data_IF_076995911025
#
_entry.id   IF_076995911025
#
_cell.length_a   1.000
_cell.length_b   1.000
_cell.length_c   1.000
_cell.angle_alpha   90.00
_cell.angle_beta   90.00
_cell.angle_gamma   90.00
#
_symmetry.space_group_name_H-M   'P 1'
#
loop_
_entity.id
_entity.type
_entity.pdbx_description
1 polymer ?
#
# COMPACT_ATOMS: atom_id res chain seq x y z
N UNK A 1 -15.94 7.86 -16.40
CA UNK A 1 -14.86 8.41 -15.86
C UNK A 1 -13.29 7.84 -16.60
N UNK A 2 -11.89 8.17 -16.16
CA UNK A 2 -11.00 7.29 -16.47
C UNK A 2 -10.92 5.48 -15.57
N UNK A 3 -10.90 4.60 -16.58
CA UNK A 3 -10.20 3.65 -16.04
C UNK A 3 -9.09 3.24 -15.80
N UNK A 4 -8.89 3.32 -14.37
CA UNK A 4 -7.48 2.97 -14.16
C UNK A 4 -7.20 1.09 -14.13
N UNK A 5 -6.07 1.14 -14.44
CA UNK A 5 -4.99 -0.19 -14.43
C UNK A 5 -4.82 -0.39 -12.99
N UNK A 6 -4.75 -0.19 -11.98
CA UNK A 6 -4.09 -0.34 -10.66
C UNK A 6 -5.48 0.60 -9.79
N UNK A 7 -5.38 -0.07 -8.09
CA UNK A 7 -6.20 0.66 -7.52
C UNK A 7 -5.65 2.23 -7.05
N UNK A 8 -6.92 2.58 -7.08
CA UNK A 8 -6.52 4.35 -5.58
C UNK A 8 -6.13 3.68 -4.52
N UNK A 9 -4.57 4.18 -3.71
CA UNK A 9 -4.06 4.05 -2.70
C UNK A 9 -4.60 4.83 -2.20
N UNK A 10 -5.10 4.85 -0.38
CA UNK A 10 -4.61 5.43 0.52
C UNK A 10 -3.11 5.65 1.11
N UNK A 11 -2.14 6.92 1.35
CA UNK A 11 -0.99 6.44 1.36
C UNK A 11 -0.88 6.42 3.05
N UNK A 12 -0.36 5.79 3.91
CA UNK A 12 -0.75 5.94 5.33
C UNK A 12 1.20 5.39 6.19
N UNK A 13 1.85 6.51 5.99
CA UNK A 13 3.51 7.03 6.47
C UNK A 13 3.17 7.47 7.75
N UNK A 14 2.84 8.46 8.16
CA UNK A 14 3.42 9.26 9.18
C UNK A 14 2.03 9.26 10.97
N UNK A 15 1.01 8.85 10.94
CA UNK A 15 0.23 8.85 11.96
C UNK A 15 0.73 8.27 12.91
N UNK A 16 0.31 8.63 14.10
CA UNK A 16 0.88 7.86 15.55
C UNK A 16 -0.09 6.51 15.59
N UNK A 17 0.90 5.43 16.57
CA UNK A 17 0.36 3.72 16.83
C UNK A 17 -0.69 4.49 18.00
N UNK A 18 -0.56 5.71 18.27
CA UNK A 18 -1.61 5.80 19.35
C UNK A 18 -3.62 5.88 18.30
N UNK A 19 -3.34 6.31 17.45
CA UNK A 19 -4.23 6.92 16.44
C UNK A 19 -4.65 5.52 15.58
N UNK A 20 -4.56 4.24 16.09
CA UNK A 20 -4.54 3.00 15.12
C UNK A 20 -6.15 2.82 14.62
N UNK A 21 -7.22 3.05 16.00
CA UNK A 21 -8.14 2.88 15.33
C UNK A 21 -8.70 3.57 14.85
N UNK A 22 -8.53 4.78 14.19
CA UNK A 22 -8.78 6.27 13.89
C UNK A 22 -8.24 5.90 12.53
N UNK A 23 -7.46 5.76 12.46
CA UNK A 23 -6.57 5.48 10.69
C UNK A 23 -7.11 4.41 10.18
N UNK A 24 -7.74 2.88 10.95
CA UNK A 24 -8.14 1.99 10.37
C UNK A 24 -9.75 2.60 9.60
N UNK A 25 -9.76 3.40 10.70
CA UNK A 25 -11.52 3.42 10.39
C UNK A 25 -11.48 4.57 8.96
N UNK A 26 -10.37 5.38 8.51
CA UNK A 26 -10.27 6.58 8.09
C UNK A 26 -9.85 5.69 6.94
N UNK A 27 -9.18 4.54 6.88
CA UNK A 27 -8.36 3.72 5.57
C UNK A 27 -10.05 3.51 4.82
N UNK A 28 -10.73 2.66 5.90
CA UNK A 28 -11.86 1.47 4.95
C UNK A 28 -12.73 2.99 4.77
N UNK A 29 -13.38 3.97 5.35
CA UNK A 29 -13.62 5.30 5.23
C UNK A 29 -13.43 5.16 3.50
N UNK A 30 -12.66 5.75 3.19
CA UNK A 30 -11.76 6.00 2.00
C UNK A 30 -12.10 5.03 0.59
N UNK A 31 -12.17 3.39 1.42
CA UNK A 31 -12.19 2.86 0.40
C UNK A 31 -13.34 2.50 0.15
N UNK A 32 -14.21 1.85 0.78
CA UNK A 32 -15.88 2.44 0.72
C UNK A 32 -16.44 3.36 -0.47
N UNK A 33 -16.02 4.40 -0.02
CA UNK A 33 -16.58 5.96 -0.72
C UNK A 33 -15.85 5.94 -1.94
N UNK A 34 -14.70 5.20 -2.56
CA UNK A 34 -14.04 4.97 -3.35
C UNK A 34 -14.66 4.01 -4.53
N UNK A 35 -14.64 2.79 -3.69
CA UNK A 35 -15.36 1.79 -4.29
C UNK A 35 -17.04 2.01 -5.17
N UNK A 36 -17.76 2.52 -4.00
CA UNK A 36 -18.93 3.02 -4.66
C UNK A 36 -19.46 4.17 -5.38
N UNK A 37 -17.89 4.52 -5.60
CA UNK A 37 -17.88 5.79 -6.97
C UNK A 37 -17.26 5.16 -8.30
N UNK A 38 -17.58 3.47 -8.07
CA UNK A 38 -16.47 2.45 -9.38
C UNK A 38 -15.04 2.37 -9.63
N UNK A 39 -14.05 2.18 -8.40
CA UNK A 39 -12.93 2.30 -8.72
C UNK A 39 -12.79 1.40 -7.68
N UNK A 40 -11.62 0.50 -8.18
CA UNK A 40 -10.41 -0.52 -7.11
C UNK A 40 -9.81 0.35 -6.22
N UNK A 41 -9.44 -0.25 -5.34
CA UNK A 41 -9.12 1.21 -4.16
C UNK A 41 -7.90 -0.34 -3.52
N UNK A 42 -6.95 0.35 -2.44
CA UNK A 42 -6.09 -0.30 -1.83
C UNK A 42 -5.74 0.74 -0.50
N UNK A 43 -4.41 0.10 0.13
CA UNK A 43 -4.15 0.69 1.17
C UNK A 43 -2.42 0.97 0.61
N UNK A 44 -1.47 1.62 1.18
CA UNK A 44 -0.11 1.62 0.84
C UNK A 44 0.45 2.01 3.06
N UNK A 45 1.43 1.21 2.79
CA UNK A 45 2.04 1.47 3.92
C UNK A 45 3.11 0.25 4.45
N UNK A 46 4.33 0.60 5.55
CA UNK A 46 4.77 -0.27 5.65
C UNK A 46 4.66 -1.03 6.65
N UNK A 47 5.31 -2.70 6.34
CA UNK A 47 4.91 -3.96 6.76
C UNK A 47 4.49 -4.26 8.31
N UNK A 48 5.42 -2.98 8.93
CA UNK A 48 5.64 -3.12 10.77
C UNK A 48 4.80 -1.93 10.88
N UNK A 49 5.93 -0.73 10.75
CA UNK A 49 5.24 0.64 11.34
C UNK A 49 3.82 1.18 11.00
N UNK A 50 3.38 0.45 9.77
CA UNK A 50 2.26 0.92 8.83
C UNK A 50 0.99 -0.49 9.25
N UNK A 51 1.17 -1.41 8.25
CA UNK A 51 -0.03 -2.59 8.84
C UNK A 51 -0.13 -3.02 10.09
N UNK A 52 1.37 -3.53 10.42
CA UNK A 52 1.22 -3.61 11.90
C UNK A 52 0.86 -3.43 12.85
N UNK A 53 1.84 -1.85 13.58
CA UNK A 53 1.59 -0.88 14.60
C UNK A 53 0.78 0.20 14.53
N UNK A 54 0.42 0.53 13.21
CA UNK A 54 -0.21 2.20 13.17
C UNK A 54 -1.91 1.61 12.52
N UNK A 55 -2.00 0.22 12.22
CA UNK A 55 -3.56 -0.07 11.79
C UNK A 55 -3.66 -1.29 12.45
N UNK A 56 -5.18 -1.44 11.93
CA UNK A 56 -5.86 -3.05 12.19
C UNK A 56 -5.92 -3.73 10.97
N UNK A 57 -5.10 -4.51 10.59
CA UNK A 57 -4.86 -5.21 9.10
C UNK A 57 -5.83 -6.77 9.53
N UNK A 58 -6.41 -6.81 10.31
CA UNK A 58 -7.15 -7.74 10.44
C UNK A 58 -8.81 -7.73 9.76
N UNK A 59 -8.87 -5.91 9.70
CA UNK A 59 -10.12 -5.39 9.43
C UNK A 59 -9.72 -4.90 7.72
N UNK A 60 -8.96 -4.89 7.08
CA UNK A 60 -8.36 -4.50 6.29
C UNK A 60 -8.13 -5.64 4.93
N UNK A 61 -8.38 -6.83 5.34
CA UNK A 61 -7.76 -7.83 4.34
C UNK A 61 -8.91 -7.77 3.09
N UNK A 62 -10.43 -6.96 3.12
CA UNK A 62 -10.87 -6.78 1.59
C UNK A 62 -10.23 -5.82 0.45
N UNK A 63 -9.38 -5.00 0.79
CA UNK A 63 -8.86 -4.23 0.33
C UNK A 63 -7.36 -4.45 -0.64
N UNK A 64 -7.03 -4.22 -1.41
CA UNK A 64 -5.82 -4.34 -1.76
C UNK A 64 -4.47 -3.53 -1.14
N UNK A 65 -3.53 -4.54 -0.57
CA UNK A 65 -2.40 -4.17 0.36
C UNK A 65 -1.13 -3.63 -0.57
N UNK A 66 -0.30 -2.23 -0.72
CA UNK A 66 0.79 -1.95 -1.37
C UNK A 66 1.84 -1.81 0.31
N UNK A 67 2.26 -2.69 -0.25
CA UNK A 67 3.15 -3.23 1.11
C UNK A 67 4.85 -2.32 0.98
N UNK A 68 5.54 -1.79 1.78
CA UNK A 68 6.77 -1.21 1.88
C UNK A 68 7.40 -2.35 3.00
N UNK A 69 8.18 -2.73 2.27
CA UNK A 69 9.47 -3.61 3.39
C UNK A 69 10.95 -3.61 2.71
N UNK A 70 12.02 -2.63 3.24
CA UNK A 70 12.83 -3.05 3.34
C UNK A 70 13.83 -3.57 3.74
N UNK A 71 13.61 -5.03 3.53
CA UNK A 71 14.23 -6.12 3.59
C UNK A 71 14.61 -7.38 2.36
N UNK A 72 15.85 -7.51 2.28
CA UNK A 72 16.34 -8.49 1.35
C UNK A 72 15.29 -9.46 0.65
N UNK A 73 14.14 -9.93 1.19
CA UNK A 73 13.37 -10.76 1.36
C UNK A 73 12.19 -10.28 1.98
N UNK A 74 11.38 -10.16 1.08
CA UNK A 74 9.83 -9.86 1.69
C UNK A 74 9.41 -11.40 2.85
N UNK A 75 8.72 -10.88 4.10
CA UNK A 75 8.04 -11.90 4.90
C UNK A 75 6.63 -12.31 4.75
N UNK A 76 6.12 -11.32 4.12
CA UNK A 76 4.69 -11.31 4.10
C UNK A 76 4.21 -11.29 2.90
N UNK A 77 3.60 -12.79 2.80
CA UNK A 77 3.13 -12.90 1.41
C UNK A 77 1.33 -13.56 1.94
N UNK A 78 0.68 -12.02 1.73
CA UNK A 78 -0.95 -12.40 1.14
C UNK A 78 -1.29 -12.67 0.24
N UNK A 79 -2.47 -13.00 -0.05
CA UNK A 79 -3.34 -13.51 -1.83
C UNK A 79 -3.77 -12.15 -2.49
N UNK A 80 -3.38 -10.47 -1.85
CA UNK A 80 -3.59 -9.64 -2.29
C UNK A 80 -2.63 -8.88 -2.43
N UNK A 81 -1.22 -8.54 -2.55
CA UNK A 81 -0.35 -7.97 -2.04
C UNK A 81 0.31 -7.41 -3.17
N UNK A 82 0.71 -5.96 -3.57
CA UNK A 82 1.35 -5.41 -4.09
C UNK A 82 2.63 -5.31 -3.67
N UNK A 83 4.22 -5.51 -3.42
CA UNK A 83 4.98 -5.19 -2.53
C UNK A 83 6.33 -4.36 -3.20
N UNK A 84 5.92 -3.90 -2.19
CA UNK A 84 7.44 -2.35 -2.66
C UNK A 84 8.46 -3.35 -1.67
N UNK A 85 9.55 -4.01 -2.26
CA UNK A 85 10.31 -3.87 -2.40
C UNK A 85 11.51 -2.43 -2.88
N UNK A 86 11.45 -1.48 -1.60
CA UNK A 86 12.14 -0.39 -2.27
C UNK A 86 13.88 -1.19 -1.64
N UNK A 87 14.32 -1.48 -2.79
CA UNK A 87 15.64 -1.45 -2.96
C UNK A 87 15.87 -0.26 -2.57
N UNK A 88 16.72 0.15 -1.52
CA UNK A 88 17.56 1.66 -1.90
C UNK A 88 18.34 1.65 -3.16
N UNK A 89 18.17 2.33 -3.22
CA UNK A 89 19.52 2.74 -5.00
C UNK A 89 19.06 1.91 -6.30
N UNK A 90 18.14 2.03 -6.80
CA UNK A 90 18.08 1.23 -8.93
C UNK A 90 17.83 2.25 -9.33
N UNK A 91 18.58 2.73 -10.50
CA UNK A 91 18.85 3.44 -11.48
C UNK A 91 18.03 3.05 -12.56
N UNK A 92 16.42 3.56 -12.94
CA UNK A 92 16.07 3.13 -13.58
C UNK A 92 16.33 3.72 -15.26
N UNK A 93 16.56 3.07 -16.35
CA UNK A 93 16.88 3.92 -17.61
C UNK A 93 16.27 4.42 -17.91
N UNK A 94 16.38 5.83 -18.25
CA UNK A 94 15.35 6.81 -18.90
C UNK A 94 14.69 8.07 -17.56
N UNK A 95 15.67 8.00 -16.29
CA UNK A 95 15.37 9.05 -15.49
C UNK A 95 16.51 9.39 -15.12
N UNK A 96 16.63 11.01 -14.83
CA UNK A 96 17.25 11.53 -14.67
C UNK A 96 17.84 11.38 -12.87
N UNK A 97 16.74 11.08 -12.22
CA UNK A 97 16.94 11.08 -10.70
C UNK A 97 17.90 10.02 -10.31
N UNK A 98 18.96 9.70 -9.26
CA UNK A 98 19.40 8.82 -8.46
C UNK A 98 18.58 7.89 -8.02
N UNK A 99 17.84 8.34 -7.27
CA UNK A 99 17.05 7.24 -6.89
C UNK A 99 15.39 7.01 -6.51
N UNK A 100 14.56 6.63 -7.70
CA UNK A 100 13.44 5.77 -7.21
C UNK A 100 13.04 5.02 -6.49
N UNK A 101 11.51 4.97 -6.19
CA UNK A 101 11.06 3.69 -5.70
C UNK A 101 10.54 3.17 -6.57
N UNK A 102 10.83 1.82 -6.55
CA UNK A 102 10.28 0.59 -7.25
C UNK A 102 9.63 -0.72 -6.03
N UNK A 103 8.73 -1.04 -7.39
CA UNK A 103 7.62 -1.76 -6.31
C UNK A 103 7.44 -2.96 -7.78
N UNK A 104 7.16 -4.47 -7.02
CA UNK A 104 6.85 -5.75 -8.03
C UNK A 104 4.80 -5.67 -6.91
N UNK A 105 4.56 -5.38 -8.42
CA UNK A 105 3.09 -5.99 -8.58
C UNK A 105 2.86 -7.39 -9.10
N UNK A 106 2.55 -8.32 -8.13
CA UNK A 106 1.95 -9.37 -8.11
C UNK A 106 0.46 -9.81 -8.94
N UNK A 107 -0.34 -8.79 -9.09
CA UNK A 107 -1.69 -8.63 -9.30
C UNK A 107 -2.05 -7.92 -10.76
N UNK A 108 -2.79 -8.21 -11.69
CA UNK A 108 -3.31 -7.71 -12.82
C UNK A 108 -4.68 -7.25 -12.46
N UNK A 109 -5.20 -6.20 -12.35
CA UNK A 109 -6.46 -6.00 -11.97
C UNK A 109 -7.37 -5.48 -13.14
#
# INVERSE_FOLDING_TARGET
GKQLEYPVYMDNEAQPASARAGITEAAIAFCETMEDAGYFVGIYGSAVSGFQERMDDSKLKAYSHWVAQYADKMHLLRRNTVSGSILPLAKVDGNQMENVDMDYGYIDY
#
